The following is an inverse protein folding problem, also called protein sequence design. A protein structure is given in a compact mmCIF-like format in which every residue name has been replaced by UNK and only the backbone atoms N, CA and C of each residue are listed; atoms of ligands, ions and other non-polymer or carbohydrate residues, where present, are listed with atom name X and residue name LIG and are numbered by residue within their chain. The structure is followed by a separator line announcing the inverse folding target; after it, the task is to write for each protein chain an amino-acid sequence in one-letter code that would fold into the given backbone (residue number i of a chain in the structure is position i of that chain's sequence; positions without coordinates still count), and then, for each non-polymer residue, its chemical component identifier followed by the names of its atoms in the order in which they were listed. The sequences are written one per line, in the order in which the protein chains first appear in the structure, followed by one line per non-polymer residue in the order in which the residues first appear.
data_IF_016746117125
#
_entry.id   IF_016746117125
#
_cell.length_a   1.000
_cell.length_b   1.000
_cell.length_c   1.000
_cell.angle_alpha   90.00
_cell.angle_beta   90.00
_cell.angle_gamma   90.00
#
_symmetry.space_group_name_H-M   'P 1'
#
loop_
_entity.id
_entity.type
_entity.pdbx_description
1 polymer ?
#
# COMPACT_ATOMS: atom_id res chain seq x y z
N UNK A 1 7.64 19.84 -24.56
CA UNK A 1 7.27 19.12 -23.43
C UNK A 1 7.63 19.24 -22.26
N UNK A 2 7.32 19.93 -21.68
CA UNK A 2 7.76 19.69 -19.90
C UNK A 2 7.08 18.34 -19.63
N UNK A 3 8.02 17.69 -19.08
CA UNK A 3 8.53 16.65 -18.05
C UNK A 3 8.52 16.63 -16.82
N UNK A 4 7.07 16.65 -16.03
CA UNK A 4 7.46 16.43 -14.40
C UNK A 4 7.39 15.31 -13.65
N UNK A 5 8.57 15.81 -13.06
CA UNK A 5 9.22 14.49 -12.26
C UNK A 5 9.07 14.70 -10.91
N UNK A 6 8.13 13.90 -10.13
CA UNK A 6 8.09 13.35 -8.58
C UNK A 6 9.00 12.08 -8.61
N UNK A 7 9.78 12.63 -7.80
CA UNK A 7 10.29 11.53 -6.61
C UNK A 7 10.06 12.04 -5.74
N UNK A 8 9.41 10.57 -5.29
CA UNK A 8 8.95 10.40 -3.96
C UNK A 8 10.26 9.47 -3.30
N UNK A 9 11.16 9.73 -2.02
CA UNK A 9 11.67 9.55 -1.13
C UNK A 9 11.12 8.67 -0.40
N UNK A 10 10.94 7.38 -0.31
CA UNK A 10 10.10 7.17 1.02
C UNK A 10 11.34 6.39 1.98
N UNK A 11 11.92 7.27 3.15
CA UNK A 11 12.60 6.34 4.49
C UNK A 11 11.76 5.27 4.82
N UNK A 12 12.36 4.10 4.52
CA UNK A 12 12.09 3.14 5.71
C UNK A 12 12.98 2.71 6.94
N UNK A 13 12.65 2.40 7.55
CA UNK A 13 14.07 1.86 8.42
C UNK A 13 13.42 0.57 9.10
N UNK A 14 14.19 -0.28 8.79
CA UNK A 14 15.09 -1.77 9.21
C UNK A 14 13.64 -2.25 8.21
N UNK A 15 14.10 -2.92 6.94
CA UNK A 15 13.72 -3.86 5.94
C UNK A 15 14.91 -4.59 5.96
N UNK A 16 14.15 -5.93 4.43
CA UNK A 16 15.31 -6.73 3.79
C UNK A 16 16.30 -6.34 2.96
N UNK A 17 16.08 -4.90 3.05
CA UNK A 17 17.79 -3.91 2.26
C UNK A 17 17.10 -2.95 2.53
N UNK A 18 18.64 -2.80 3.96
CA UNK A 18 18.94 -1.19 4.38
C UNK A 18 19.04 -0.44 3.68
N UNK A 19 18.39 0.69 3.22
CA UNK A 19 19.04 1.80 2.36
C UNK A 19 17.90 2.19 1.00
N UNK A 20 17.47 0.44 0.58
CA UNK A 20 16.74 0.62 -0.46
C UNK A 20 15.15 1.43 -0.07
N UNK A 21 14.53 2.26 -0.43
CA UNK A 21 13.61 3.12 -0.56
C UNK A 21 12.56 2.88 -2.18
N UNK A 22 11.80 2.24 -1.56
CA UNK A 22 10.81 2.86 -3.41
C UNK A 22 9.69 3.81 -2.97
N UNK A 23 8.92 4.50 -4.33
CA UNK A 23 8.12 5.08 -4.05
C UNK A 23 7.00 4.41 -3.89
N UNK A 24 6.46 4.92 -2.56
CA UNK A 24 4.56 4.07 -3.23
C UNK A 24 3.54 4.65 -3.93
N UNK A 25 4.04 3.88 -4.69
CA UNK A 25 2.43 3.69 -5.46
C UNK A 25 1.00 3.31 -5.64
N UNK A 26 0.98 3.11 -4.77
CA UNK A 26 0.06 2.40 -4.38
C UNK A 26 -1.06 3.12 -3.90
N UNK A 27 -0.74 4.60 -3.28
CA UNK A 27 -1.47 6.15 -3.69
C UNK A 27 -1.83 6.79 -4.62
N UNK A 28 -1.55 6.10 -5.81
CA UNK A 28 -2.24 6.98 -6.60
C UNK A 28 -3.09 5.84 -7.49
N UNK A 29 -4.75 6.37 -7.59
CA UNK A 29 -5.49 6.04 -7.84
C UNK A 29 -5.22 5.29 -9.43
N UNK A 30 -6.08 3.97 -9.69
CA UNK A 30 -6.09 3.43 -11.11
C UNK A 30 -6.81 4.73 -12.31
N UNK A 31 -7.91 4.88 -11.67
CA UNK A 31 -8.62 5.96 -12.67
C UNK A 31 -7.80 6.98 -12.71
N UNK A 32 -6.95 7.58 -12.38
CA UNK A 32 -6.48 8.92 -12.52
C UNK A 32 -5.37 8.74 -13.93
N UNK A 33 -4.92 7.31 -13.86
CA UNK A 33 -3.97 7.18 -14.68
C UNK A 33 -4.94 7.23 -16.05
N UNK A 34 -3.90 7.68 -17.30
CA UNK A 34 -3.99 7.98 -18.53
C UNK A 34 -3.45 6.51 -19.45
N UNK A 35 -1.96 6.54 -18.85
CA UNK A 35 -1.23 5.53 -19.25
C UNK A 35 -0.16 4.99 -17.90
N UNK A 36 0.38 3.89 -18.59
CA UNK A 36 1.31 3.67 -17.84
C UNK A 36 2.75 3.39 -18.83
N UNK A 37 4.03 3.82 -19.49
CA UNK A 37 5.05 3.94 -19.92
C UNK A 37 6.13 3.08 -19.78
N UNK A 38 6.08 2.25 -19.57
CA UNK A 38 7.37 1.47 -19.57
C UNK A 38 8.95 1.88 -20.39
N UNK A 39 9.79 2.53 -20.27
CA UNK A 39 10.92 2.48 -21.11
C UNK A 39 12.25 1.14 -20.46
N UNK A 40 12.31 0.17 -21.13
CA UNK A 40 13.61 -0.43 -21.01
C UNK A 40 14.61 -0.33 -21.80
N UNK A 41 15.83 0.31 -20.92
CA UNK A 41 16.56 0.40 -20.96
C UNK A 41 17.55 1.84 -21.31
N UNK A 42 18.50 2.19 -21.51
CA UNK A 42 19.01 3.48 -22.01
C UNK A 42 18.65 5.15 -21.75
N UNK A 43 17.68 4.68 -20.76
CA UNK A 43 16.63 6.16 -19.93
C UNK A 43 17.70 6.96 -19.38
N UNK A 44 18.87 6.78 -18.84
CA UNK A 44 19.51 7.74 -18.02
C UNK A 44 20.51 8.89 -18.45
N UNK A 45 20.10 8.92 -19.76
CA UNK A 45 20.14 10.28 -20.52
C UNK A 45 19.50 11.27 -20.67
N UNK A 46 18.04 10.70 -20.99
CA UNK A 46 16.68 11.63 -20.38
C UNK A 46 16.34 11.55 -18.87
N UNK A 47 16.80 10.89 -17.91
CA UNK A 47 15.81 10.68 -16.89
C UNK A 47 16.87 10.82 -15.52
N UNK A 48 18.72 10.90 -15.75
CA UNK A 48 19.09 10.85 -15.04
C UNK A 48 19.82 9.72 -14.53
N UNK A 49 20.93 9.70 -13.30
CA UNK A 49 21.47 8.70 -13.25
C UNK A 49 20.95 7.07 -12.91
N UNK A 50 19.72 7.39 -11.97
CA UNK A 50 18.81 6.43 -11.29
C UNK A 50 18.16 5.74 -12.41
N UNK A 51 17.87 6.26 -13.51
CA UNK A 51 17.44 5.41 -14.62
C UNK A 51 18.10 4.05 -15.40
N UNK A 52 19.12 3.61 -14.17
CA UNK A 52 20.19 2.83 -15.42
C UNK A 52 19.21 1.03 -15.93
N UNK A 53 18.11 1.11 -15.22
CA UNK A 53 17.30 -0.09 -15.29
C UNK A 53 16.23 0.09 -16.12
N UNK A 54 16.09 1.43 -16.17
CA UNK A 54 14.57 1.69 -16.80
C UNK A 54 13.37 2.73 -16.38
N UNK A 55 12.43 3.04 -16.90
CA UNK A 55 11.39 4.21 -16.05
C UNK A 55 10.70 3.77 -16.09
N UNK A 56 9.63 3.77 -15.50
CA UNK A 56 8.14 3.58 -15.40
C UNK A 56 7.14 5.01 -15.28
N UNK A 57 6.62 5.79 -16.38
CA UNK A 57 6.02 6.87 -16.43
C UNK A 57 4.78 6.45 -16.22
N UNK A 58 4.01 7.37 -15.40
CA UNK A 58 3.01 7.44 -14.80
C UNK A 58 1.91 8.32 -15.44
N UNK A 59 1.01 8.21 -16.22
CA UNK A 59 0.64 9.73 -17.41
C UNK A 59 -0.84 10.07 -16.77
N UNK A 60 -1.09 11.15 -16.11
CA UNK A 60 -2.25 11.53 -15.38
C UNK A 60 -3.65 11.65 -16.60
N UNK A 61 -4.68 11.22 -16.31
CA UNK A 61 -5.81 12.04 -17.20
C UNK A 61 -5.94 13.61 -17.16
N UNK A 62 -6.22 14.32 -17.72
CA UNK A 62 -6.02 15.37 -18.63
C UNK A 62 -7.01 16.39 -19.17
N UNK A 63 -8.14 15.14 -19.39
CA UNK A 63 -9.65 15.28 -19.24
C UNK A 63 -9.97 16.65 -19.01
N UNK A 64 -10.65 17.24 -20.08
CA UNK A 64 -11.53 18.98 -19.16
C UNK A 64 -13.17 18.77 -18.86
N UNK A 65 -13.48 17.19 -19.65
CA UNK A 65 -14.95 16.76 -19.65
C UNK A 65 -14.87 15.74 -19.49
N UNK A 66 -16.03 14.96 -18.80
CA UNK A 66 -16.75 13.57 -19.09
C UNK A 66 -16.57 12.68 -17.65
N UNK A 67 -16.33 11.75 -17.90
CA UNK A 67 -16.35 11.20 -16.40
C UNK A 67 -16.62 9.19 -16.72
N UNK A 68 -15.81 8.76 -15.53
CA UNK A 68 -16.17 7.43 -15.58
C UNK A 68 -16.43 7.06 -13.93
N UNK A 69 -17.52 5.67 -13.91
CA UNK A 69 -17.37 5.21 -12.29
C UNK A 69 -17.39 3.71 -12.76
N UNK A 70 -16.65 3.00 -11.73
CA UNK A 70 -16.41 1.60 -11.54
C UNK A 70 -16.62 0.87 -10.09
N UNK A 71 -18.00 -0.23 -10.15
CA UNK A 71 -17.98 -0.38 -8.65
C UNK A 71 -17.36 -2.16 -8.90
N UNK A 72 -16.80 -2.81 -7.90
CA UNK A 72 -16.51 -3.98 -7.76
C UNK A 72 -16.65 -4.42 -6.41
N UNK A 73 -17.47 -5.54 -7.12
CA UNK A 73 -17.71 -6.39 -5.93
C UNK A 73 -17.14 -8.42 -6.18
N UNK A 74 -16.89 -8.90 -5.04
CA UNK A 74 -16.17 -10.12 -5.19
C UNK A 74 -15.86 -10.96 -3.78
N UNK A 75 -16.21 -12.24 -3.84
CA UNK A 75 -15.74 -13.14 -2.70
C UNK A 75 -14.80 -14.49 -3.41
N UNK A 76 -14.61 -15.09 -2.79
CA UNK A 76 -13.74 -16.16 -2.78
C UNK A 76 -14.91 -17.62 -2.68
N UNK A 77 -14.43 -18.49 -3.68
CA UNK A 77 -15.34 -19.59 -3.88
C UNK A 77 -15.56 -20.44 -2.33
N UNK A 78 -14.74 -20.37 -1.38
CA UNK A 78 -14.44 -20.74 -0.01
C UNK A 78 -15.44 -20.00 0.65
N UNK A 79 -15.82 -18.87 -0.01
CA UNK A 79 -16.95 -17.99 1.17
C UNK A 79 -16.17 -17.09 2.06
N UNK A 80 -15.14 -16.53 1.95
CA UNK A 80 -14.70 -15.37 2.58
C UNK A 80 -13.61 -14.16 1.46
N UNK A 81 -13.14 -13.41 2.15
CA UNK A 81 -12.18 -12.21 1.17
C UNK A 81 -13.27 -11.81 0.41
N UNK A 82 -14.68 -11.58 1.03
CA UNK A 82 -15.13 -10.52 0.63
C UNK A 82 -14.65 -8.99 0.43
N UNK A 83 -15.22 -8.68 -0.88
CA UNK A 83 -14.46 -7.00 -1.29
C UNK A 83 -15.33 -5.88 -1.82
N UNK A 84 -15.22 -4.80 -1.07
CA UNK A 84 -15.84 -4.47 -2.21
C UNK A 84 -14.94 -2.79 -2.41
N UNK A 85 -14.92 -2.17 -3.99
CA UNK A 85 -14.44 -1.31 -4.39
C UNK A 85 -14.99 -0.55 -5.23
N UNK A 86 -15.00 0.90 -5.20
CA UNK A 86 -15.78 1.86 -5.67
C UNK A 86 -14.86 2.66 -6.60
N UNK A 87 -14.76 3.36 -6.91
CA UNK A 87 -13.66 4.02 -7.95
C UNK A 87 -14.29 5.25 -9.13
N UNK A 88 -14.23 6.53 -9.10
CA UNK A 88 -14.80 7.57 -10.16
C UNK A 88 -13.97 8.23 -10.08
N UNK A 89 -13.93 8.96 -11.38
CA UNK A 89 -13.07 10.01 -12.44
C UNK A 89 -13.64 10.71 -12.60
N UNK A 90 -13.63 12.13 -12.75
CA UNK A 90 -14.48 12.97 -13.40
C UNK A 90 -13.32 14.69 -13.87
N UNK A 91 -13.55 14.30 -15.30
CA UNK A 91 -13.39 15.54 -15.81
C UNK A 91 -13.93 16.78 -15.85
N UNK A 92 -13.56 17.87 -15.53
CA UNK A 92 -13.82 19.54 -15.77
C UNK A 92 -13.14 20.59 -16.03
N UNK A 93 -13.65 21.59 -16.78
CA UNK A 93 -13.16 22.76 -17.84
C UNK A 93 -12.46 23.37 -16.26
N UNK A 94 -11.39 23.97 -16.37
CA UNK A 94 -10.91 25.12 -15.62
C UNK A 94 -10.07 26.49 -16.41
N UNK A 95 -11.07 27.34 -16.38
CA UNK A 95 -11.34 28.64 -17.29
C UNK A 95 -11.43 28.19 -18.85
N UNK A 96 -10.88 29.12 -19.50
CA UNK A 96 -10.86 29.23 -21.27
C UNK A 96 -10.14 27.99 -21.47
N UNK A 97 -8.68 27.92 -21.30
CA UNK A 97 -7.70 26.54 -21.64
C UNK A 97 -7.63 25.78 -20.85
N UNK A 98 -8.35 25.68 -19.92
CA UNK A 98 -7.85 24.46 -18.56
C UNK A 98 -8.53 23.17 -18.52
N UNK A 99 -8.03 22.42 -17.42
CA UNK A 99 -8.54 21.60 -17.14
C UNK A 99 -8.69 20.85 -15.55
N UNK A 100 -9.47 20.46 -15.06
CA UNK A 100 -8.66 20.18 -13.81
C UNK A 100 -9.50 18.37 -13.50
N UNK A 101 -8.77 17.76 -12.88
CA UNK A 101 -9.07 15.71 -13.35
C UNK A 101 -9.54 15.66 -12.01
N UNK A 102 -10.27 14.86 -11.21
CA UNK A 102 -10.51 14.95 -9.74
C UNK A 102 -11.15 13.30 -10.14
N UNK A 103 -10.76 12.44 -8.85
CA UNK A 103 -10.44 10.78 -9.11
C UNK A 103 -10.24 10.66 -7.62
N UNK A 104 -11.38 10.06 -7.32
CA UNK A 104 -11.57 9.14 -6.41
C UNK A 104 -12.07 7.82 -5.97
N UNK A 105 -11.07 7.18 -5.14
CA UNK A 105 -11.51 5.21 -4.99
C UNK A 105 -11.38 5.08 -3.69
N UNK A 106 -12.67 4.33 -3.15
CA UNK A 106 -12.65 3.36 -1.87
C UNK A 106 -12.70 2.21 -2.41
N UNK A 107 -12.24 1.63 -1.04
CA UNK A 107 -12.15 0.00 -0.98
C UNK A 107 -11.95 -0.65 -0.06
N UNK A 108 -12.77 -1.86 0.32
CA UNK A 108 -11.95 -2.56 1.95
C UNK A 108 -12.56 -3.93 1.42
N UNK A 109 -11.68 -4.81 2.00
CA UNK A 109 -11.96 -6.47 1.96
C UNK A 109 -11.47 -7.29 3.26
N UNK A 110 -11.93 -7.92 3.46
CA UNK A 110 -11.99 -9.19 4.38
C UNK A 110 -10.62 -10.28 4.44
N UNK A 111 -10.09 -10.22 5.25
CA UNK A 111 -8.95 -11.41 5.23
C UNK A 111 -9.93 -12.46 4.72
N UNK A 112 -8.36 -13.46 3.58
CA UNK A 112 -8.62 -14.91 3.40
C UNK A 112 -7.07 -15.53 4.64
N UNK A 113 -7.72 -16.78 4.97
CA UNK A 113 -6.71 -17.48 5.74
C UNK A 113 -6.82 -19.21 5.31
N UNK A 114 -5.13 -19.23 4.87
CA UNK A 114 -5.06 -20.41 4.32
C UNK A 114 -3.87 -20.92 4.95
N UNK A 115 -3.80 -20.86 6.42
CA UNK A 115 -2.92 -21.23 7.19
C UNK A 115 -3.26 -22.60 7.66
N UNK A 116 -2.75 -23.49 8.05
CA UNK A 116 -2.72 -24.52 8.99
C UNK A 116 -1.68 -24.13 10.56
N UNK A 117 -2.47 -24.89 11.52
CA UNK A 117 -1.56 -24.26 12.81
C UNK A 117 -0.43 -24.94 12.44
N UNK A 118 0.90 -24.51 13.10
CA UNK A 118 2.06 -24.61 13.34
C UNK A 118 1.75 -25.82 14.43
N UNK A 119 2.96 -26.97 14.20
CA UNK A 119 3.12 -28.11 15.41
C UNK A 119 3.61 -27.39 16.45
N UNK A 120 4.62 -26.60 16.59
CA UNK A 120 5.45 -25.66 17.64
C UNK A 120 4.64 -24.46 18.30
N UNK A 121 3.32 -24.17 17.36
CA UNK A 121 2.64 -22.97 17.96
C UNK A 121 1.14 -24.05 18.99
N UNK A 122 1.16 -25.08 18.20
CA UNK A 122 -0.31 -26.30 18.84
C UNK A 122 0.72 -27.04 20.40
N UNK A 123 1.84 -26.90 20.64
CA UNK A 123 2.30 -27.92 21.57
C UNK A 123 2.64 -26.13 22.71
N UNK A 124 2.70 -25.13 22.39
CA UNK A 124 2.47 -23.73 23.23
C UNK A 124 1.02 -23.88 23.54
N UNK A 125 0.07 -23.52 22.68
CA UNK A 125 -1.59 -23.86 23.23
C UNK A 125 -1.53 -24.90 24.32
N UNK A 126 -1.45 -26.35 23.60
CA UNK A 126 -1.56 -27.45 24.74
C UNK A 126 -0.84 -27.26 25.88
N UNK A 127 0.18 -26.34 26.11
CA UNK A 127 0.69 -25.92 27.66
C UNK A 127 0.18 -24.92 28.05
N UNK A 128 -0.89 -24.30 27.90
CA UNK A 128 -1.94 -22.93 28.26
C UNK A 128 -1.02 -21.75 28.10
N UNK A 129 -0.31 -21.57 27.17
CA UNK A 129 0.44 -20.44 26.16
C UNK A 129 -0.54 -19.45 25.32
N UNK A 130 -1.04 -18.29 25.55
CA UNK A 130 -2.05 -17.50 24.54
C UNK A 130 -1.46 -17.27 23.33
N UNK A 131 -1.45 -18.37 22.46
CA UNK A 131 -1.30 -18.07 21.43
C UNK A 131 -2.35 -18.58 20.54
N UNK A 132 -2.12 -17.65 18.81
CA UNK A 132 -3.67 -17.20 18.37
C UNK A 132 -3.61 -19.26 17.79
N UNK A 133 -4.43 -19.40 16.84
CA UNK A 133 -4.70 -20.65 15.91
C UNK A 133 -5.68 -19.81 14.84
N UNK A 134 -4.82 -19.90 13.33
CA UNK A 134 -3.27 -20.57 13.33
C UNK A 134 -2.90 -19.06 14.18
N UNK A 135 -1.41 -20.07 14.62
CA UNK A 135 -0.40 -18.37 15.06
C UNK A 135 -0.02 -17.35 13.99
N UNK A 136 0.32 -18.76 12.48
CA UNK A 136 0.65 -17.71 11.68
C UNK A 136 -0.18 -17.76 10.66
N UNK A 137 -0.66 -16.32 9.84
CA UNK A 137 -1.80 -16.27 8.94
C UNK A 137 -0.98 -15.70 7.80
N UNK A 138 -1.38 -16.50 6.44
CA UNK A 138 -0.97 -16.57 5.22
C UNK A 138 -2.49 -16.63 4.51
N UNK A 139 -2.42 -15.15 3.65
CA UNK A 139 -3.81 -15.03 2.84
C UNK A 139 -3.63 -13.67 2.34
N UNK A 140 -4.34 -13.19 1.76
CA UNK A 140 -5.37 -11.68 1.88
C UNK A 140 -5.15 -11.28 3.10
N UNK A 141 -4.54 -9.44 3.52
CA UNK A 141 -4.78 -9.26 4.64
C UNK A 141 -6.33 -8.77 4.74
N UNK A 142 -6.85 -7.91 5.82
CA UNK A 142 -7.91 -7.27 5.78
C UNK A 142 -7.44 -5.83 6.19
N UNK A 143 -8.43 -5.03 4.99
CA UNK A 143 -8.15 -3.59 4.20
C UNK A 143 -9.12 -2.99 4.72
N UNK A 144 -9.47 -2.41 5.25
CA UNK A 144 -10.19 -0.93 5.62
C UNK A 144 -9.90 0.53 5.45
N UNK A 145 -10.76 1.47 5.01
CA UNK A 145 -10.34 2.90 4.89
C UNK A 145 -9.46 2.90 3.82
N UNK A 146 -9.72 2.08 2.31
CA UNK A 146 -8.51 2.00 1.59
C UNK A 146 -9.35 3.40 0.48
N UNK A 147 -9.34 4.69 1.04
CA UNK A 147 -9.55 6.07 0.39
C UNK A 147 -8.20 6.90 -0.14
N UNK A 148 -8.56 6.86 -1.32
CA UNK A 148 -7.30 7.65 -2.31
C UNK A 148 -8.35 8.67 -2.98
N UNK A 149 -8.34 9.94 -2.50
CA UNK A 149 -8.22 11.15 -3.28
C UNK A 149 -7.23 11.60 -4.33
N UNK A 150 -7.30 11.87 -5.80
CA UNK A 150 -6.37 12.64 -6.38
C UNK A 150 -6.83 13.79 -7.53
N UNK A 151 -6.08 14.79 -7.52
CA UNK A 151 -6.72 15.88 -8.51
C UNK A 151 -5.17 16.44 -9.25
N UNK A 152 -6.05 16.39 -10.63
CA UNK A 152 -4.11 17.14 -11.40
C UNK A 152 -5.73 18.14 -12.74
N UNK A 153 -4.73 19.17 -12.72
CA UNK A 153 -5.22 20.49 -12.81
C UNK A 153 -3.79 21.03 -13.99
N UNK A 154 -4.50 21.66 -15.07
CA UNK A 154 -3.64 22.91 -15.86
C UNK A 154 -4.38 23.50 -16.31
N UNK A 155 -4.16 24.69 -16.49
CA UNK A 155 -4.38 25.82 -17.37
C UNK A 155 -3.33 27.24 -17.84
N UNK A 156 -3.60 26.90 -19.04
CA UNK A 156 -2.76 28.39 -19.77
C UNK A 156 -3.20 29.34 -19.35
N UNK A 157 -2.75 30.52 -18.63
CA UNK A 157 -2.40 31.62 -17.70
C UNK A 157 -2.47 32.57 -18.89
N UNK A 158 -2.01 32.51 -19.63
CA UNK A 158 -1.39 33.60 -20.70
C UNK A 158 -0.44 33.07 -21.77
N UNK A 159 -0.02 33.09 -22.87
CA UNK A 159 0.19 32.82 -24.10
C UNK A 159 1.97 32.05 -23.86
N UNK A 160 2.34 32.68 -22.35
CA UNK A 160 3.85 32.37 -21.99
C UNK A 160 3.99 31.44 -20.98
N UNK A 161 2.32 31.74 -19.91
CA UNK A 161 2.46 31.09 -18.85
C UNK A 161 1.61 30.02 -18.82
N UNK A 162 1.85 28.89 -18.17
CA UNK A 162 0.85 27.94 -17.91
C UNK A 162 0.92 27.53 -16.48
N UNK A 163 -0.24 27.44 -15.70
CA UNK A 163 -0.42 26.72 -14.44
C UNK A 163 -0.71 25.25 -14.31
N UNK A 164 0.04 24.60 -13.65
CA UNK A 164 -0.19 23.10 -13.60
C UNK A 164 -0.09 22.61 -12.31
N UNK A 165 -0.54 21.48 -12.09
CA UNK A 165 -0.14 20.64 -10.16
C UNK A 165 -1.10 19.70 -10.24
N UNK A 166 -0.67 18.97 -9.04
CA UNK A 166 -1.31 17.81 -8.95
C UNK A 166 -0.93 17.66 -7.34
N UNK A 167 -1.65 16.66 -6.58
CA UNK A 167 -2.35 16.07 -5.24
C UNK A 167 -2.84 15.13 -4.87
N UNK A 168 -2.75 14.46 -3.75
CA UNK A 168 -3.26 13.41 -3.50
C UNK A 168 -3.14 13.59 -2.42
N UNK A 169 -4.41 12.82 -1.77
CA UNK A 169 -4.69 12.64 -0.08
C UNK A 169 -4.55 10.82 -0.30
N UNK A 170 -4.23 10.06 0.47
CA UNK A 170 -4.82 8.52 0.69
C UNK A 170 -4.69 8.32 2.24
N UNK A 171 -5.59 7.66 2.74
CA UNK A 171 -5.57 6.89 3.62
C UNK A 171 -5.94 4.65 3.89
N UNK A 172 -5.20 4.38 4.24
CA UNK A 172 -5.31 2.81 4.35
C UNK A 172 -5.31 1.94 5.88
N UNK A 173 -6.28 1.40 6.36
CA UNK A 173 -5.92 0.28 7.41
C UNK A 173 -5.85 -0.84 7.05
N UNK A 174 -4.83 -1.47 7.34
CA UNK A 174 -4.40 -2.70 6.93
C UNK A 174 -4.01 -3.57 8.46
N UNK A 175 -4.90 -4.58 8.56
CA UNK A 175 -4.61 -5.87 9.65
C UNK A 175 -3.67 -7.05 8.71
N UNK A 176 -2.58 -7.34 9.04
CA UNK A 176 -1.46 -8.13 7.92
C UNK A 176 -1.25 -9.17 8.78
N UNK A 177 -1.57 -10.52 8.20
CA UNK A 177 -1.00 -11.51 9.18
C UNK A 177 0.99 -11.80 9.14
N UNK A 178 1.38 -11.97 10.13
CA UNK A 178 2.79 -12.11 10.26
C UNK A 178 3.53 -13.68 10.91
N UNK A 179 4.87 -13.23 10.65
CA UNK A 179 5.14 -14.41 11.19
C UNK A 179 5.26 -15.09 12.52
N UNK A 180 4.82 -16.00 12.57
CA UNK A 180 4.66 -16.94 14.00
C UNK A 180 6.34 -17.17 14.20
N UNK A 181 6.69 -15.99 15.66
CA UNK A 181 8.16 -16.66 16.18
C UNK A 181 8.08 -17.20 17.96
N UNK A 182 8.36 -18.52 17.60
CA UNK A 182 8.23 -19.66 19.14
C UNK A 182 8.99 -18.43 20.08
N UNK A 183 8.36 -18.26 20.94
CA UNK A 183 9.66 -17.48 22.21
C UNK A 183 10.54 -18.38 22.45
N UNK A 184 10.39 -19.78 22.54
CA UNK A 184 10.95 -20.44 23.45
C UNK A 184 12.30 -21.39 22.34
N UNK A 185 12.05 -21.07 21.26
CA UNK A 185 12.92 -22.04 20.41
C UNK A 185 13.47 -21.04 19.47
N UNK A 186 13.21 -19.73 19.17
CA UNK A 186 14.09 -19.17 18.11
C UNK A 186 14.81 -17.62 18.50
N UNK A 187 15.42 -18.08 19.62
CA UNK A 187 16.75 -17.06 19.72
C UNK A 187 15.48 -15.78 20.43
N UNK A 188 14.59 -15.84 20.66
CA UNK A 188 13.78 -14.98 20.80
C UNK A 188 14.05 -14.37 22.61
N UNK A 189 13.12 -13.53 22.73
CA UNK A 189 13.18 -13.03 24.11
C UNK A 189 13.60 -13.91 25.09
N UNK A 190 12.75 -14.96 25.26
CA UNK A 190 12.53 -16.42 26.44
C UNK A 190 13.84 -16.87 25.83
N UNK A 191 14.24 -17.38 24.75
CA UNK A 191 15.48 -18.24 24.35
C UNK A 191 16.17 -18.65 25.35
N UNK A 192 16.80 -19.81 25.73
CA UNK A 192 18.45 -19.58 26.86
C UNK A 192 19.26 -19.04 26.32
N UNK A 193 19.15 -17.76 26.71
CA UNK A 193 20.51 -17.30 26.36
C UNK A 193 20.13 -15.38 25.87
N UNK A 194 18.59 -15.67 26.01
CA UNK A 194 17.86 -14.53 25.67
C UNK A 194 18.20 -13.42 26.53
N UNK A 195 18.88 -12.07 26.52
CA UNK A 195 19.44 -11.31 27.77
C UNK A 195 17.86 -10.52 28.20
N UNK A 196 17.23 -10.38 26.94
CA UNK A 196 15.56 -9.42 27.04
C UNK A 196 14.68 -10.15 27.83
N UNK A 197 14.69 -9.23 29.17
CA UNK A 197 13.66 -9.56 29.92
C UNK A 197 12.21 -8.61 29.30
N UNK A 198 11.34 -8.93 28.49
CA UNK A 198 10.17 -8.15 28.22
C UNK A 198 9.70 -8.44 29.05
N UNK A 199 9.41 -7.81 30.40
CA UNK A 199 8.11 -7.70 31.53
C UNK A 199 6.83 -7.43 30.33
N UNK A 200 5.67 -8.15 30.72
CA UNK A 200 4.46 -7.40 30.58
C UNK A 200 4.55 -6.37 31.22
N UNK A 201 4.58 -5.11 30.47
CA UNK A 201 4.28 -3.93 30.83
C UNK A 201 2.85 -3.25 31.52
N UNK A 202 2.08 -4.19 31.42
CA UNK A 202 0.63 -3.76 31.81
C UNK A 202 0.26 -5.28 33.19
N UNK A 203 1.23 -5.87 33.62
CA UNK A 203 1.03 -6.63 34.89
C UNK A 203 -0.19 -7.82 34.51
N UNK A 204 -1.04 -7.69 33.93
CA UNK A 204 -2.00 -8.23 33.48
C UNK A 204 -1.87 -10.20 33.32
N UNK A 205 -0.96 -10.37 32.19
CA UNK A 205 -0.24 -11.41 31.45
C UNK A 205 -1.41 -11.80 30.23
N UNK A 206 -1.95 -10.74 30.14
CA UNK A 206 -2.85 -10.92 28.74
C UNK A 206 -2.03 -10.29 27.40
N UNK A 207 -0.86 -10.17 28.36
CA UNK A 207 0.06 -10.15 27.45
C UNK A 207 0.39 -10.18 25.68
N UNK A 208 0.93 -9.43 25.23
CA UNK A 208 1.43 -8.82 24.26
C UNK A 208 2.61 -10.74 23.62
N UNK A 209 2.73 -11.20 24.60
CA UNK A 209 4.11 -12.48 24.95
C UNK A 209 3.24 -13.27 23.58
N UNK A 210 2.27 -13.13 23.31
CA UNK A 210 2.05 -14.16 21.97
C UNK A 210 1.58 -14.17 20.64
N UNK A 211 2.09 -12.66 20.57
CA UNK A 211 1.50 -12.04 19.14
C UNK A 211 3.28 -12.02 18.11
N UNK A 212 3.82 -12.41 18.86
CA UNK A 212 5.40 -11.87 18.38
C UNK A 212 5.91 -13.20 17.86
#
# INVERSE_FOLDING_TARGET
KRRHRASVIVWSAGGISDGSHGADVSTIPGMALKSVEVLRDGAAALYGSDALAGVINFKLKDASEGGSAEIRMGEYTEGDGKMAYFAGNMGMELGANGFANVTLEYGSSDETVRSVQRNDAAELIAAGYPVADPAQKWGRPFVDNDLKLFVNFGSQLTDSVELYGYGNYATKDVDGGFYFRNPLTRGGVYASGGNLLVGDTTGDMSGNCGQY
#
